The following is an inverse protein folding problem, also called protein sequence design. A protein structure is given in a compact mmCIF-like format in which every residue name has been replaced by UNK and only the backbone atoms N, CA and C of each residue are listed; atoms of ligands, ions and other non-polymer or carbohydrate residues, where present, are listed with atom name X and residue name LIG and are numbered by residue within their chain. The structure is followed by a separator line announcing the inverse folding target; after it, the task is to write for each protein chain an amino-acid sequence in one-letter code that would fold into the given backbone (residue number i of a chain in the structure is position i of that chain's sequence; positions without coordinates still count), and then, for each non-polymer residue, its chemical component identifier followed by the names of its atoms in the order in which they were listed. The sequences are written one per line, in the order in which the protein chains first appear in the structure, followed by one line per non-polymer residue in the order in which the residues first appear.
data_IF_077041539177
#
_entry.id   IF_077041539177
#
_cell.length_a   1.000
_cell.length_b   1.000
_cell.length_c   1.000
_cell.angle_alpha   90.00
_cell.angle_beta   90.00
_cell.angle_gamma   90.00
#
_symmetry.space_group_name_H-M   'P 1'
#
loop_
_entity.id
_entity.type
_entity.pdbx_description
1 polymer ?
#
# COMPACT_ATOMS: atom_id res chain seq x y z
N UNK A 1 -40.50 -3.68 15.73
CA UNK A 1 -39.50 -2.57 15.31
C UNK A 1 -38.84 -2.04 15.86
N UNK A 2 -37.62 -2.10 16.18
CA UNK A 2 -37.04 -1.61 17.65
C UNK A 2 -35.89 -0.43 16.96
N UNK A 3 -35.97 1.12 17.13
CA UNK A 3 -35.51 2.15 16.08
C UNK A 3 -33.94 1.88 17.50
N UNK A 4 -33.47 2.06 17.01
CA UNK A 4 -31.58 2.13 17.19
C UNK A 4 -31.83 3.67 17.43
N UNK A 5 -31.68 4.06 18.61
CA UNK A 5 -31.44 5.75 18.88
C UNK A 5 -30.68 5.89 18.86
N UNK A 6 -29.96 6.50 17.70
CA UNK A 6 -28.77 7.15 17.30
C UNK A 6 -28.59 8.71 18.49
N UNK A 7 -27.74 8.29 19.72
CA UNK A 7 -27.54 9.44 20.48
C UNK A 7 -26.63 10.25 19.92
N UNK A 8 -26.89 11.68 19.23
CA UNK A 8 -26.39 12.67 18.74
C UNK A 8 -26.03 13.88 19.58
N UNK A 9 -25.00 14.62 19.73
CA UNK A 9 -24.79 15.98 20.06
C UNK A 9 -24.46 17.11 19.31
N UNK A 10 -24.15 17.68 19.82
CA UNK A 10 -24.31 19.08 19.06
C UNK A 10 -22.87 19.56 18.41
N UNK A 11 -22.15 18.62 18.14
CA UNK A 11 -21.15 18.43 17.47
C UNK A 11 -21.13 16.58 16.52
N UNK A 12 -22.23 16.36 16.36
CA UNK A 12 -22.68 14.87 15.40
C UNK A 12 -22.63 13.80 16.50
N UNK A 13 -22.48 12.69 16.01
CA UNK A 13 -22.45 11.46 17.05
C UNK A 13 -21.67 10.81 18.29
N UNK A 14 -22.34 10.86 19.28
CA UNK A 14 -21.92 10.44 20.28
C UNK A 14 -20.61 9.20 20.24
N UNK A 15 -19.19 9.65 20.18
CA UNK A 15 -18.01 9.39 20.25
C UNK A 15 -17.82 7.54 21.01
N UNK A 16 -17.80 6.56 20.75
CA UNK A 16 -16.85 5.39 21.46
C UNK A 16 -17.66 4.18 22.57
N UNK A 17 -19.17 4.27 22.34
CA UNK A 17 -20.11 3.83 23.24
C UNK A 17 -20.38 2.59 22.96
N UNK A 18 -19.88 2.11 21.33
CA UNK A 18 -20.67 1.08 21.06
C UNK A 18 -18.97 -0.12 20.62
N UNK A 19 -17.98 0.25 21.33
CA UNK A 19 -16.84 -1.02 20.45
C UNK A 19 -15.86 -1.28 21.81
N UNK A 20 -15.93 -2.37 22.17
CA UNK A 20 -15.50 -3.23 23.35
C UNK A 20 -13.71 -2.68 23.24
N UNK A 21 -13.12 -2.83 24.63
CA UNK A 21 -12.07 -2.25 24.70
C UNK A 21 -10.92 -3.42 24.08
N UNK A 22 -11.16 -4.34 23.79
CA UNK A 22 -10.35 -5.35 22.86
C UNK A 22 -10.41 -4.80 21.37
N UNK A 23 -11.49 -4.51 20.95
CA UNK A 23 -11.99 -4.06 19.55
C UNK A 23 -11.18 -2.57 19.05
N UNK A 24 -11.14 -1.58 20.38
CA UNK A 24 -10.64 -0.51 20.36
C UNK A 24 -8.21 -0.80 19.94
N UNK A 25 -7.96 -2.16 20.99
CA UNK A 25 -6.80 -2.22 20.20
C UNK A 25 -6.42 -2.93 19.43
N UNK A 26 -7.13 -3.50 18.78
CA UNK A 26 -6.97 -4.22 17.49
C UNK A 26 -6.95 -3.15 16.41
N UNK A 27 -8.22 -2.49 16.03
CA UNK A 27 -8.40 -1.64 15.35
C UNK A 27 -7.14 -0.64 15.70
N UNK A 28 -6.50 -0.08 16.48
CA UNK A 28 -5.55 1.04 16.73
C UNK A 28 -4.34 0.61 15.75
N UNK A 29 -3.95 -1.07 17.21
CA UNK A 29 -2.76 -1.25 16.35
C UNK A 29 -2.67 -1.83 14.20
N UNK A 30 -3.67 -2.07 14.26
CA UNK A 30 -4.10 -2.44 12.63
C UNK A 30 -4.03 -1.02 11.69
N UNK A 31 -4.29 -0.15 12.62
CA UNK A 31 -4.20 1.40 11.52
C UNK A 31 -2.58 1.90 11.62
N UNK A 32 -1.71 1.48 12.92
CA UNK A 32 -0.38 1.49 12.63
C UNK A 32 -0.14 1.00 11.32
N UNK A 33 -0.53 -0.28 10.91
CA UNK A 33 -0.19 -0.75 9.82
C UNK A 33 -0.52 -0.08 8.27
N UNK A 34 -1.97 0.16 8.41
CA UNK A 34 -2.68 1.11 7.60
C UNK A 34 -1.27 2.25 7.42
N UNK A 35 -1.09 3.00 8.46
CA UNK A 35 -0.38 4.63 8.33
C UNK A 35 1.18 4.02 7.92
N UNK A 36 1.60 2.83 7.94
CA UNK A 36 2.89 2.21 7.70
C UNK A 36 3.09 2.09 6.05
N UNK A 37 1.86 1.91 5.44
CA UNK A 37 1.26 1.51 4.20
C UNK A 37 1.34 2.59 3.41
N UNK A 38 1.07 3.36 4.16
CA UNK A 38 0.51 4.74 3.77
C UNK A 38 1.85 6.11 2.86
N UNK A 39 2.93 5.56 3.50
CA UNK A 39 3.84 6.16 3.62
C UNK A 39 4.78 5.51 3.33
N UNK A 40 4.44 4.01 2.44
CA UNK A 40 5.85 3.19 1.80
C UNK A 40 6.68 3.46 0.95
N UNK A 41 7.03 5.12 0.54
CA UNK A 41 7.33 6.11 -0.64
C UNK A 41 8.84 6.09 -0.42
N UNK A 42 9.36 4.95 0.53
CA UNK A 42 10.77 4.77 0.65
C UNK A 42 11.37 4.04 -0.19
N UNK A 43 10.86 3.32 -1.02
CA UNK A 43 10.72 2.18 -1.73
C UNK A 43 11.23 2.27 -3.35
N UNK A 44 10.34 3.70 -3.66
CA UNK A 44 10.69 4.03 -4.97
C UNK A 44 11.42 5.39 -4.91
N UNK A 45 11.68 6.16 -3.77
CA UNK A 45 12.60 7.07 -3.83
C UNK A 45 14.40 7.23 -4.26
N UNK A 46 14.71 6.09 -4.35
CA UNK A 46 16.04 6.20 -4.80
C UNK A 46 15.90 5.88 -6.25
N UNK A 47 14.89 5.10 -6.74
CA UNK A 47 14.85 5.00 -8.29
C UNK A 47 14.63 6.42 -8.88
N UNK A 48 13.73 7.36 -8.24
CA UNK A 48 13.24 8.40 -8.09
C UNK A 48 14.54 9.64 -8.48
N UNK A 49 15.55 9.46 -7.46
CA UNK A 49 16.82 9.84 -7.10
C UNK A 49 17.61 9.92 -8.52
N UNK A 50 17.45 9.02 -8.58
CA UNK A 50 18.44 8.32 -9.77
C UNK A 50 17.98 8.61 -11.32
N UNK A 51 16.62 8.75 -11.42
CA UNK A 51 16.36 9.30 -12.81
C UNK A 51 15.88 11.28 -12.96
N UNK A 52 16.20 11.59 -11.51
CA UNK A 52 15.28 13.42 -11.54
C UNK A 52 16.44 13.99 -12.61
N UNK A 53 17.72 13.94 -12.83
CA UNK A 53 18.83 14.75 -13.36
C UNK A 53 18.73 16.41 -13.07
N UNK A 54 18.50 16.84 -12.04
CA UNK A 54 18.28 17.63 -11.50
C UNK A 54 19.46 18.45 -11.47
N UNK A 55 19.39 19.97 -11.26
CA UNK A 55 20.06 20.86 -10.84
C UNK A 55 18.78 22.27 -9.67
N UNK A 56 19.13 22.02 -8.60
CA UNK A 56 20.22 21.31 -7.72
C UNK A 56 20.55 20.15 -7.32
N UNK A 57 21.72 19.38 -6.53
CA UNK A 57 21.94 17.93 -6.93
C UNK A 57 20.46 16.93 -6.33
N UNK A 58 20.28 15.71 -6.46
CA UNK A 58 19.14 15.30 -6.59
C UNK A 58 18.72 15.49 -5.17
N UNK A 59 19.45 14.98 -3.73
CA UNK A 59 19.30 15.04 -2.73
C UNK A 59 18.47 16.15 -2.25
N UNK A 60 18.92 17.20 -2.25
CA UNK A 60 18.64 18.90 -2.19
C UNK A 60 17.39 18.68 -2.46
N UNK A 61 17.36 18.37 -4.31
CA UNK A 61 15.56 18.73 -4.74
C UNK A 61 14.93 17.68 -4.54
N UNK A 62 14.79 16.06 -4.15
CA UNK A 62 14.25 15.24 -3.56
C UNK A 62 14.13 15.48 -2.08
N UNK A 63 14.63 15.94 -0.93
CA UNK A 63 14.62 16.92 0.22
C UNK A 63 13.64 17.28 0.42
N UNK A 64 13.61 18.71 -0.11
CA UNK A 64 12.30 19.94 -1.19
C UNK A 64 10.83 18.72 -0.95
N UNK A 65 11.29 17.80 -1.95
CA UNK A 65 10.20 17.59 -2.96
C UNK A 65 9.17 16.36 -1.77
N UNK A 66 10.43 15.28 -1.25
CA UNK A 66 9.35 14.81 -0.44
C UNK A 66 9.18 15.58 1.24
N UNK A 67 9.97 16.48 1.39
CA UNK A 67 9.03 17.40 2.60
C UNK A 67 7.67 17.44 2.09
N UNK A 68 7.53 18.28 0.98
CA UNK A 68 6.33 19.07 0.13
C UNK A 68 5.44 18.23 0.20
N UNK A 69 6.00 17.22 -0.43
CA UNK A 69 4.63 15.60 -0.97
C UNK A 69 4.70 15.23 0.89
N UNK A 70 5.14 14.69 1.90
CA UNK A 70 4.57 14.30 2.85
C UNK A 70 4.07 14.78 3.59
N UNK A 71 4.06 16.27 3.80
CA UNK A 71 3.57 17.23 4.29
C UNK A 71 1.84 17.72 3.42
N UNK A 72 1.63 17.74 2.52
CA UNK A 72 0.81 17.60 1.82
C UNK A 72 -0.37 15.97 1.78
N UNK A 73 0.36 15.23 1.54
CA UNK A 73 -0.19 13.71 1.86
C UNK A 73 -0.60 13.50 3.53
N UNK A 74 0.14 14.27 4.30
CA UNK A 74 0.03 13.82 5.72
C UNK A 74 -1.65 14.96 6.10
N UNK A 75 -1.74 15.97 5.62
CA UNK A 75 -2.73 16.80 5.46
C UNK A 75 -4.44 16.54 4.93
N UNK A 76 -3.73 15.73 4.10
CA UNK A 76 -5.31 14.79 3.11
C UNK A 76 -5.71 13.54 3.62
N UNK A 77 -4.45 13.09 4.45
CA UNK A 77 -4.93 11.82 5.05
C UNK A 77 -5.61 11.76 6.49
N UNK A 78 -5.03 13.16 7.12
CA UNK A 78 -5.64 13.81 8.19
C UNK A 78 -7.17 14.00 8.61
N UNK A 79 -7.30 15.06 7.14
CA UNK A 79 -8.12 15.36 6.90
C UNK A 79 -9.15 14.50 6.75
N UNK A 80 -8.99 13.44 5.62
CA UNK A 80 -10.20 12.47 5.32
C UNK A 80 -10.61 11.76 6.45
N UNK A 81 -9.07 10.93 7.09
CA UNK A 81 -9.87 10.23 8.66
C UNK A 81 -10.72 11.19 9.43
N UNK A 82 -10.32 12.63 9.86
CA UNK A 82 -11.00 13.61 10.93
C UNK A 82 -12.10 13.67 10.51
N UNK A 83 -12.50 14.01 9.03
CA UNK A 83 -13.90 14.78 8.70
C UNK A 83 -14.86 13.32 8.43
N UNK A 84 -14.23 12.10 7.73
CA UNK A 84 -15.02 10.82 7.88
C UNK A 84 -15.43 10.34 9.70
N UNK A 85 -14.14 10.19 10.38
CA UNK A 85 -14.22 9.70 11.31
C UNK A 85 -15.75 10.63 11.99
N UNK A 86 -15.79 12.25 12.05
CA UNK A 86 -16.77 13.30 12.48
C UNK A 86 -18.01 12.97 11.68
N UNK A 87 -18.23 12.35 10.39
CA UNK A 87 -19.38 12.44 10.07
C UNK A 87 -20.14 10.85 10.15
N UNK A 88 -19.32 9.86 10.59
CA UNK A 88 -19.83 8.28 10.12
C UNK A 88 -19.69 7.65 11.67
N UNK A 89 -18.52 8.28 12.87
CA UNK A 89 -18.67 8.31 14.62
C UNK A 89 -17.56 6.39 14.52
N UNK A 90 -18.31 6.11 14.91
CA UNK A 90 -17.70 4.18 15.26
C UNK A 90 -18.25 3.58 14.42
N UNK A 91 -18.97 3.91 13.03
CA UNK A 91 -19.51 3.06 11.67
C UNK A 91 -18.47 3.83 10.55
N UNK A 92 -17.21 4.53 10.45
CA UNK A 92 -16.66 4.66 9.39
C UNK A 92 -16.05 3.63 9.01
N UNK A 93 -16.78 3.82 7.78
CA UNK A 93 -15.76 2.00 7.11
C UNK A 93 -14.89 2.14 6.72
N UNK A 94 -13.91 1.27 6.22
CA UNK A 94 -12.21 1.26 6.27
C UNK A 94 -12.20 1.76 4.56
N UNK A 95 -12.79 1.47 3.80
CA UNK A 95 -13.11 2.37 2.22
C UNK A 95 -14.45 2.87 1.77
N UNK A 96 -14.42 4.40 2.14
CA UNK A 96 -15.66 5.09 2.38
C UNK A 96 -16.69 4.53 0.73
N UNK A 97 -16.33 4.28 -0.44
CA UNK A 97 -16.56 3.96 -1.67
C UNK A 97 -16.93 2.76 -1.52
N UNK A 98 -16.79 1.68 -0.64
CA UNK A 98 -17.34 0.39 -0.87
C UNK A 98 -18.65 0.23 0.54
N UNK A 99 -18.12 1.43 1.45
CA UNK A 99 -19.21 0.96 2.32
C UNK A 99 -20.45 1.56 2.57
N UNK A 100 -20.71 2.82 1.78
CA UNK A 100 -22.16 3.16 1.67
C UNK A 100 -23.58 2.21 1.83
N UNK A 101 -24.09 1.87 2.37
CA UNK A 101 -25.29 1.54 2.54
C UNK A 101 -26.43 2.44 1.87
N UNK A 102 -25.95 3.64 1.76
CA UNK A 102 -26.70 4.83 1.75
C UNK A 102 -26.97 5.72 0.29
N UNK A 103 -27.68 5.72 -0.92
CA UNK A 103 -28.06 5.29 -2.25
C UNK A 103 -28.24 6.69 -2.41
N UNK A 104 -27.29 7.81 -2.46
CA UNK A 104 -27.58 8.59 -3.04
C UNK A 104 -26.66 10.13 -2.94
N UNK A 105 -25.93 10.57 -3.52
CA UNK A 105 -26.00 10.70 -5.24
C UNK A 105 -24.78 9.94 -5.34
N UNK A 106 -25.81 8.29 -6.17
CA UNK A 106 -24.49 7.54 -7.16
C UNK A 106 -23.64 8.24 -8.01
N UNK A 107 -23.72 9.02 -8.82
CA UNK A 107 -22.48 9.71 -9.77
C UNK A 107 -21.32 10.36 -8.87
N UNK A 108 -21.51 10.59 -7.62
CA UNK A 108 -20.37 10.77 -7.01
C UNK A 108 -19.36 10.05 -6.94
N UNK A 109 -19.94 8.62 -6.18
CA UNK A 109 -19.18 7.67 -5.86
C UNK A 109 -18.79 6.94 -7.15
N UNK A 110 -19.73 6.69 -8.21
CA UNK A 110 -19.10 6.23 -9.77
C UNK A 110 -18.32 6.92 -10.26
N UNK A 111 -17.86 8.19 -10.09
CA UNK A 111 -16.59 9.56 -10.45
C UNK A 111 -15.87 8.76 -9.81
N UNK A 112 -16.00 8.98 -8.38
CA UNK A 112 -14.43 8.26 -7.53
C UNK A 112 -14.12 7.24 -8.19
N UNK A 113 -14.82 6.58 -8.32
CA UNK A 113 -14.19 4.62 -8.60
C UNK A 113 -13.63 4.72 -9.89
N UNK A 114 -14.27 5.79 -11.10
CA UNK A 114 -14.13 5.71 -11.79
C UNK A 114 -12.70 6.38 -12.00
N UNK A 115 -12.14 7.32 -11.45
CA UNK A 115 -10.91 8.42 -10.97
C UNK A 115 -9.76 6.92 -10.29
N UNK A 116 -10.58 6.05 -9.24
CA UNK A 116 -9.39 4.90 -9.16
C UNK A 116 -8.93 4.04 -9.39
N UNK A 117 -10.04 3.54 -10.34
CA UNK A 117 -9.76 2.89 -11.77
C UNK A 117 -8.75 3.11 -12.83
N UNK A 118 -8.95 4.93 -12.66
CA UNK A 118 -7.62 5.05 -13.88
C UNK A 118 -6.60 5.20 -13.28
N UNK A 119 -6.89 5.76 -11.83
CA UNK A 119 -5.29 5.77 -11.17
C UNK A 119 -4.43 4.51 -10.78
N UNK A 120 -5.40 3.18 -10.99
CA UNK A 120 -5.00 2.34 -10.36
C UNK A 120 -4.30 1.35 -11.38
N UNK A 121 -4.96 1.50 -12.69
CA UNK A 121 -4.49 1.06 -14.02
C UNK A 121 -3.01 1.27 -14.21
N UNK A 122 -2.40 2.85 -14.15
CA UNK A 122 -1.38 3.12 -14.21
C UNK A 122 -0.83 2.87 -13.56
N UNK A 123 -1.15 2.67 -12.21
CA UNK A 123 -0.13 2.43 -11.01
C UNK A 123 0.41 0.97 -10.87
N UNK A 124 -0.70 -0.33 -11.38
CA UNK A 124 -0.48 -1.52 -11.82
C UNK A 124 0.24 -2.06 -13.00
N UNK A 125 0.54 -0.86 -14.19
CA UNK A 125 1.40 -1.11 -15.02
C UNK A 125 2.93 -0.76 -14.23
N UNK A 126 2.94 0.12 -13.87
CA UNK A 126 4.53 0.76 -12.90
C UNK A 126 4.74 -0.04 -12.39
N UNK A 127 3.95 -0.88 -10.81
CA UNK A 127 4.56 -1.99 -9.87
C UNK A 127 4.57 -2.77 -10.33
N UNK A 128 4.27 -3.61 -11.71
CA UNK A 128 3.76 -4.95 -12.43
C UNK A 128 5.61 -4.79 -12.94
N UNK A 129 6.11 -3.81 -13.90
CA UNK A 129 6.84 -4.34 -14.73
C UNK A 129 8.26 -4.73 -13.95
N UNK A 130 8.64 -4.34 -12.98
CA UNK A 130 9.89 -5.21 -12.63
C UNK A 130 9.63 -6.52 -12.19
N UNK A 131 8.47 -7.00 -11.45
CA UNK A 131 8.45 -8.05 -11.39
C UNK A 131 8.31 -9.02 -12.98
N UNK A 132 7.87 -8.24 -14.05
CA UNK A 132 8.08 -9.17 -15.49
C UNK A 132 9.31 -9.50 -15.80
N UNK A 133 9.95 -7.77 -15.71
CA UNK A 133 11.63 -8.05 -16.18
C UNK A 133 12.07 -8.87 -15.13
N UNK A 134 11.83 -9.33 -13.73
CA UNK A 134 12.71 -10.16 -13.37
C UNK A 134 12.84 -11.40 -13.46
N UNK A 135 11.37 -11.69 -14.04
CA UNK A 135 10.94 -12.83 -14.10
C UNK A 135 11.63 -13.60 -15.85
N UNK A 136 11.11 -12.66 -16.76
CA UNK A 136 11.86 -12.53 -17.95
C UNK A 136 13.26 -12.79 -18.54
N UNK A 137 13.92 -11.95 -17.34
CA UNK A 137 15.35 -11.60 -17.63
C UNK A 137 15.88 -12.87 -16.99
N UNK A 138 15.78 -13.55 -15.64
CA UNK A 138 16.20 -14.81 -15.15
C UNK A 138 15.83 -15.92 -16.28
N UNK A 139 14.80 -15.98 -16.51
CA UNK A 139 13.99 -16.92 -17.44
C UNK A 139 15.09 -17.16 -18.39
N UNK A 140 15.50 -16.21 -19.16
CA UNK A 140 16.11 -16.00 -20.17
C UNK A 140 17.98 -16.50 -20.08
N UNK A 141 18.28 -16.09 -18.52
CA UNK A 141 19.56 -15.90 -18.61
C UNK A 141 19.32 -17.57 -17.62
N UNK A 142 18.65 -18.33 -17.38
CA UNK A 142 18.34 -19.70 -17.23
C UNK A 142 18.09 -21.00 -18.43
N UNK A 143 17.40 -20.41 -19.35
CA UNK A 143 17.36 -21.13 -21.08
C UNK A 143 17.62 -20.52 -22.31
N UNK A 144 19.30 -20.76 -22.12
CA UNK A 144 19.34 -19.63 -23.57
C UNK A 144 19.24 -20.37 -24.51
N UNK A 145 18.80 -21.87 -24.60
CA UNK A 145 18.74 -22.31 -25.95
C UNK A 145 17.86 -22.79 -26.09
N UNK A 146 16.29 -22.26 -25.22
CA UNK A 146 14.90 -22.50 -24.96
C UNK A 146 14.14 -21.12 -26.25
N UNK A 147 13.74 -21.97 -27.39
CA UNK A 147 13.00 -21.34 -28.77
C UNK A 147 12.07 -20.28 -28.12
N UNK A 148 11.21 -20.96 -26.88
CA UNK A 148 10.40 -20.77 -26.12
C UNK A 148 10.29 -19.05 -25.33
N UNK A 149 11.54 -19.13 -25.03
CA UNK A 149 12.27 -17.71 -24.07
C UNK A 149 12.81 -16.94 -24.57
N UNK A 150 13.36 -17.07 -25.78
CA UNK A 150 14.21 -16.35 -26.58
C UNK A 150 13.03 -15.48 -28.08
N UNK A 151 12.54 -16.49 -28.32
CA UNK A 151 12.10 -16.23 -29.76
C UNK A 151 10.64 -15.21 -29.77
N UNK A 152 11.61 -13.97 -30.14
CA UNK A 152 10.51 -12.40 -30.55
C UNK A 152 9.80 -13.22 -32.05
N UNK A 153 8.29 -12.66 -31.59
CA UNK A 153 7.52 -13.19 -33.24
C UNK A 153 7.13 -11.71 -32.97
N UNK A 154 7.11 -11.00 -34.55
CA UNK A 154 6.82 -9.54 -34.60
C UNK A 154 5.71 -9.82 -35.43
N UNK A 155 4.37 -9.02 -34.55
CA UNK A 155 3.14 -9.28 -35.18
C UNK A 155 3.00 -7.84 -35.47
N UNK A 156 2.29 -7.80 -37.29
CA UNK A 156 2.15 -6.31 -37.62
C UNK A 156 0.39 -6.24 -37.22
N UNK A 157 0.04 -4.81 -36.37
CA UNK A 157 -0.94 -4.80 -35.86
C UNK A 157 -1.45 -3.77 -36.81
N UNK A 158 -2.71 -3.91 -37.18
CA UNK A 158 -2.89 -2.57 -38.40
C UNK A 158 -3.03 -1.34 -37.44
N UNK A 159 -2.60 0.41 -37.75
CA UNK A 159 -2.71 1.23 -37.25
C UNK A 159 -1.64 1.38 -35.76
N UNK A 160 -1.00 0.22 -35.13
CA UNK A 160 -0.20 0.19 -34.21
C UNK A 160 1.09 0.18 -34.39
N UNK A 161 1.59 -0.62 -35.78
CA UNK A 161 2.73 -0.93 -36.01
C UNK A 161 3.00 -2.15 -35.77
N UNK A 162 4.47 -2.61 -35.50
CA UNK A 162 5.21 -3.57 -35.30
C UNK A 162 5.15 -4.11 -34.39
N UNK A 163 4.64 -4.73 -33.43
CA UNK A 163 4.47 -5.37 -32.09
C UNK A 163 5.50 -6.85 -31.71
N UNK A 164 6.23 -6.80 -30.93
CA UNK A 164 7.42 -8.00 -30.49
C UNK A 164 6.80 -8.39 -29.50
N UNK A 165 5.92 -9.73 -29.67
CA UNK A 165 5.60 -10.76 -28.83
C UNK A 165 6.49 -11.90 -28.63
N UNK A 166 6.60 -12.23 -27.29
CA UNK A 166 7.15 -13.44 -26.91
C UNK A 166 6.30 -14.15 -26.34
N UNK A 167 6.39 -15.47 -26.85
CA UNK A 167 5.62 -16.05 -25.93
C UNK A 167 5.41 -16.58 -23.94
N UNK A 168 6.94 -16.53 -23.95
CA UNK A 168 6.77 -16.34 -22.02
C UNK A 168 6.37 -15.93 -21.90
N UNK A 169 6.65 -14.27 -22.62
CA UNK A 169 6.08 -12.94 -21.58
C UNK A 169 4.62 -13.23 -21.88
N UNK A 170 3.98 -13.78 -22.75
CA UNK A 170 2.58 -13.54 -22.34
C UNK A 170 1.45 -14.87 -21.56
N UNK A 171 1.82 -15.56 -21.86
CA UNK A 171 1.65 -16.97 -20.99
C UNK A 171 1.93 -16.09 -19.13
N UNK A 172 3.33 -16.07 -18.69
CA UNK A 172 4.13 -15.25 -17.73
C UNK A 172 2.99 -13.99 -17.18
N UNK A 173 2.97 -13.05 -17.94
CA UNK A 173 2.10 -12.10 -17.45
C UNK A 173 0.47 -12.83 -17.55
N UNK A 174 0.29 -13.07 -18.56
CA UNK A 174 -1.48 -13.72 -17.56
C UNK A 174 -1.65 -14.70 -17.14
N UNK A 175 -0.73 -15.36 -16.39
CA UNK A 175 -1.02 -16.47 -15.03
C UNK A 175 -0.48 -15.49 -13.54
N UNK A 176 0.43 -14.45 -14.09
CA UNK A 176 0.61 -13.48 -12.93
C UNK A 176 -0.82 -12.55 -12.86
N UNK A 177 -1.41 -11.98 -14.38
CA UNK A 177 -2.61 -11.44 -13.68
C UNK A 177 -3.76 -12.16 -13.43
N UNK A 178 -4.20 -13.54 -13.47
CA UNK A 178 -5.02 -14.34 -13.20
C UNK A 178 -4.54 -15.06 -11.81
N UNK A 179 -3.61 -15.02 -10.87
CA UNK A 179 -3.11 -14.91 -9.43
C UNK A 179 -3.33 -13.71 -8.92
N UNK A 180 -2.81 -12.77 -9.40
CA UNK A 180 -3.57 -11.25 -8.77
C UNK A 180 -4.43 -11.36 -8.73
N UNK A 181 -5.55 -11.12 -8.97
CA UNK A 181 -7.10 -11.33 -9.35
C UNK A 181 -7.62 -12.49 -8.35
N UNK A 182 -6.91 -13.51 -8.32
CA UNK A 182 -7.46 -14.58 -7.76
C UNK A 182 -7.26 -13.88 -6.09
N UNK A 183 -5.93 -14.06 -5.82
CA UNK A 183 -5.81 -13.40 -4.66
C UNK A 183 -6.81 -12.10 -4.18
N UNK A 184 -7.10 -11.12 -4.95
CA UNK A 184 -8.40 -9.94 -4.62
C UNK A 184 -9.40 -10.54 -4.70
N UNK A 185 -9.80 -11.39 -4.66
CA UNK A 185 -11.23 -12.19 -4.67
C UNK A 185 -11.28 -12.83 -3.58
N UNK A 186 -10.00 -13.79 -3.18
CA UNK A 186 -10.17 -14.44 -1.67
C UNK A 186 -10.00 -13.41 -0.75
N UNK A 187 -9.23 -12.51 -1.00
CA UNK A 187 -8.54 -11.46 0.69
C UNK A 187 -9.28 -9.77 0.06
N UNK A 188 -10.52 -9.89 0.39
CA UNK A 188 -11.44 -8.37 -0.36
C UNK A 188 -11.54 -7.31 0.86
N UNK A 189 -10.30 -7.82 1.84
CA UNK A 189 -10.64 -7.28 3.08
C UNK A 189 -9.42 -5.78 3.17
N UNK A 190 -9.74 -4.80 2.96
CA UNK A 190 -8.88 -4.15 2.06
C UNK A 190 -8.21 -3.34 3.37
N UNK A 191 -8.83 -2.67 4.72
CA UNK A 191 -7.79 -2.69 5.77
C UNK A 191 -6.76 -3.95 6.07
N UNK A 192 -7.00 -4.77 6.79
CA UNK A 192 -6.67 -5.95 6.98
C UNK A 192 -5.48 -6.83 6.23
N UNK A 193 -5.21 -6.38 5.36
CA UNK A 193 -4.64 -6.71 3.93
C UNK A 193 -3.10 -5.86 3.79
N UNK A 194 -4.13 -4.56 3.53
CA UNK A 194 -3.54 -3.11 3.78
C UNK A 194 -2.24 -2.92 5.10
N UNK A 195 -2.94 -3.23 6.03
CA UNK A 195 -1.92 -2.94 6.94
C UNK A 195 -1.34 -4.42 7.22
N UNK A 196 -1.72 -5.43 7.06
CA UNK A 196 -0.59 -6.55 6.97
C UNK A 196 0.89 -6.76 5.98
N UNK A 197 0.24 -5.95 4.62
CA UNK A 197 1.29 -4.92 4.09
C UNK A 197 2.22 -4.76 4.17
N UNK A 198 1.93 -3.37 5.07
CA UNK A 198 2.81 -2.59 5.48
C UNK A 198 3.19 -2.57 6.70
N UNK A 199 3.07 -3.64 7.69
CA UNK A 199 3.42 -3.78 9.07
C UNK A 199 5.28 -4.61 8.76
N UNK A 200 4.15 -5.56 7.37
CA UNK A 200 5.78 -6.45 7.05
C UNK A 200 6.53 -5.81 6.36
N UNK A 201 6.63 -4.93 5.67
CA UNK A 201 7.01 -4.43 4.53
C UNK A 201 7.92 -2.95 5.06
N UNK A 202 7.37 -2.29 6.20
CA UNK A 202 7.99 -1.36 6.87
C UNK A 202 9.47 -1.22 7.34
N UNK A 203 8.89 -2.22 8.60
CA UNK A 203 10.44 -2.36 9.45
C UNK A 203 11.56 -2.89 8.35
N UNK A 204 11.54 -3.88 7.48
CA UNK A 204 13.10 -4.48 6.90
C UNK A 204 13.28 -3.14 5.39
N UNK A 205 12.44 -2.62 5.11
CA UNK A 205 12.35 -1.84 3.88
C UNK A 205 12.36 -0.13 4.52
N UNK A 206 11.50 0.29 5.40
CA UNK A 206 11.69 1.51 5.18
C UNK A 206 11.89 1.95 6.47
N UNK A 207 12.48 1.34 7.57
CA UNK A 207 13.45 1.17 9.03
C UNK A 207 14.72 1.31 8.88
N UNK A 208 15.27 -0.33 8.90
CA UNK A 208 16.28 -1.42 9.42
C UNK A 208 17.32 -0.92 8.10
N UNK A 209 16.82 -1.22 6.88
CA UNK A 209 17.74 -0.82 5.89
C UNK A 209 18.30 0.54 5.91
N UNK A 210 17.49 1.64 5.61
CA UNK A 210 18.16 2.69 5.99
C UNK A 210 18.62 3.13 6.87
N UNK A 211 18.40 2.82 8.11
CA UNK A 211 19.24 3.08 9.14
C UNK A 211 20.55 2.37 9.24
N UNK A 212 20.02 1.08 9.24
CA UNK A 212 21.68 0.93 8.73
C UNK A 212 22.59 1.38 7.87
N UNK A 213 22.06 1.43 6.69
CA UNK A 213 22.69 1.83 5.44
C UNK A 213 23.35 3.17 6.30
N UNK A 214 22.65 3.90 6.61
CA UNK A 214 23.09 5.42 7.27
C UNK A 214 24.00 5.09 8.36
N UNK A 215 23.77 4.20 9.34
CA UNK A 215 25.00 4.21 10.51
C UNK A 215 26.48 3.71 9.64
N UNK A 216 26.53 2.66 8.82
CA UNK A 216 27.46 2.14 7.78
C UNK A 216 28.25 3.12 7.35
N UNK A 217 27.27 4.08 6.54
CA UNK A 217 28.14 4.57 5.58
C UNK A 217 28.66 6.43 6.02
N UNK A 218 28.27 6.57 7.21
CA UNK A 218 28.10 7.83 8.22
C UNK A 218 29.00 7.37 8.81
N UNK A 219 29.75 6.15 9.44
CA UNK A 219 30.52 5.51 10.08
C UNK A 219 30.17 5.95 11.24
N UNK A 220 29.50 5.91 11.98
CA UNK A 220 28.56 6.37 13.17
C UNK A 220 29.13 5.68 14.25
N UNK A 221 30.25 6.27 15.31
CA UNK A 221 30.64 5.59 16.38
C UNK A 221 29.77 5.08 17.34
N UNK A 222 29.99 3.79 17.43
CA UNK A 222 29.01 2.84 18.00
C UNK A 222 28.95 3.39 19.62
N UNK A 223 27.64 3.15 20.16
CA UNK A 223 27.24 3.64 21.26
C UNK A 223 27.65 5.67 21.27
N UNK A 224 27.61 6.02 20.50
CA UNK A 224 27.19 7.66 20.47
C UNK A 224 25.80 7.92 20.74
N UNK A 225 25.19 8.95 20.84
CA UNK A 225 23.75 9.56 21.07
C UNK A 225 23.32 9.05 20.00
N UNK A 226 23.83 9.29 18.80
CA UNK A 226 23.06 9.12 17.50
C UNK A 226 23.02 7.56 17.35
N UNK A 227 23.37 6.91 17.57
CA UNK A 227 23.88 5.49 16.74
C UNK A 227 22.65 4.47 18.13
N UNK A 228 22.44 5.38 19.36
CA UNK A 228 21.61 4.73 20.60
C UNK A 228 20.05 5.07 20.04
N UNK A 229 20.20 6.48 19.68
CA UNK A 229 18.82 6.86 18.96
C UNK A 229 18.00 6.25 17.84
N UNK A 230 18.77 6.13 17.02
CA UNK A 230 18.55 5.12 15.54
C UNK A 230 18.48 4.08 15.99
N UNK A 231 19.37 3.15 16.88
CA UNK A 231 18.39 1.49 17.38
C UNK A 231 17.53 1.93 18.02
N UNK A 232 17.36 2.70 19.05
CA UNK A 232 16.33 2.78 19.84
C UNK A 232 14.94 2.89 18.98
N UNK A 233 14.94 3.74 18.12
CA UNK A 233 13.62 3.73 16.93
C UNK A 233 14.08 2.51 16.09
N UNK A 234 14.57 2.45 15.66
CA UNK A 234 14.06 0.84 14.69
C UNK A 234 14.05 -0.48 14.96
N UNK A 235 14.43 -0.45 17.40
CA UNK A 235 13.92 -1.80 17.85
C UNK A 235 12.25 -1.03 17.84
N UNK A 236 11.71 -0.04 18.42
CA UNK A 236 10.34 0.97 18.13
C UNK A 236 9.63 0.49 17.01
N UNK A 237 10.13 1.04 16.30
CA UNK A 237 9.49 0.59 14.87
C UNK A 237 9.42 -1.01 14.72
N UNK A 238 10.15 -1.87 15.01
CA UNK A 238 9.72 -3.48 14.54
C UNK A 238 8.77 -4.02 16.26
N UNK A 239 8.80 -3.10 17.40
CA UNK A 239 7.63 -3.53 18.22
C UNK A 239 6.48 -3.25 17.65
N UNK A 240 6.43 -2.36 16.95
CA UNK A 240 4.82 -1.06 16.31
C UNK A 240 4.88 -2.40 14.94
N UNK A 241 5.23 -2.82 14.25
CA UNK A 241 5.77 -3.90 13.42
C UNK A 241 5.11 -5.19 13.38
N UNK A 242 5.27 -5.54 14.73
CA UNK A 242 4.57 -6.76 15.10
C UNK A 242 3.36 -6.78 15.80
N UNK A 243 3.33 -5.68 16.57
CA UNK A 243 2.10 -5.90 17.31
C UNK A 243 0.67 -5.72 15.46
N UNK A 244 1.13 -4.48 14.22
CA UNK A 244 0.69 -3.94 13.74
C UNK A 244 0.08 -5.62 13.10
N UNK A 245 1.11 -6.50 12.47
CA UNK A 245 0.94 -7.50 12.08
C UNK A 245 0.06 -8.63 12.48
N UNK A 246 0.40 -9.00 13.83
CA UNK A 246 -1.36 -9.60 15.08
C UNK A 246 -2.19 -8.89 14.88
N UNK A 247 -2.32 -7.62 14.74
CA UNK A 247 -3.63 -6.99 14.19
C UNK A 247 -4.17 -7.30 12.94
N UNK A 248 -3.31 -7.30 11.71
CA UNK A 248 -3.89 -7.38 10.82
C UNK A 248 -4.16 -8.93 10.48
N UNK A 249 -3.69 -9.68 11.22
CA UNK A 249 -3.51 -10.76 10.59
C UNK A 249 -5.10 -11.71 11.67
N UNK A 250 -4.98 -10.73 12.87
CA UNK A 250 -6.61 -11.22 13.81
C UNK A 250 -7.70 -10.44 12.88
N UNK A 251 -7.50 -9.07 12.43
CA UNK A 251 -8.46 -8.46 11.87
C UNK A 251 -9.02 -9.85 10.24
N UNK A 252 -7.68 -10.18 9.39
CA UNK A 252 -8.12 -11.33 8.26
C UNK A 252 -8.61 -12.26 9.01
N UNK A 253 -8.19 -13.08 10.02
CA UNK A 253 -8.91 -14.36 10.56
C UNK A 253 -10.54 -13.90 10.67
N UNK A 254 -10.84 -12.80 11.65
CA UNK A 254 -12.19 -12.62 11.68
C UNK A 254 -13.24 -12.52 10.85
N UNK A 255 -12.48 -11.35 9.71
CA UNK A 255 -13.47 -11.42 8.38
C UNK A 255 -13.39 -12.60 7.22
N UNK A 256 -12.86 -13.32 7.75
CA UNK A 256 -12.27 -14.82 6.67
C UNK A 256 -13.48 -15.59 7.44
N UNK A 257 -13.75 -15.83 9.11
CA UNK A 257 -15.35 -16.16 9.56
C UNK A 257 -16.24 -16.41 9.23
N UNK A 258 -16.57 -14.95 9.08
CA UNK A 258 -17.74 -14.54 8.19
C UNK A 258 -17.78 -14.26 6.31
N UNK A 259 -16.88 -13.74 5.91
CA UNK A 259 -16.83 -14.44 4.66
C UNK A 259 -17.14 -15.59 3.83
N UNK A 260 -18.41 -15.26 2.94
CA UNK A 260 -18.29 -16.83 1.98
C UNK A 260 -18.41 -16.46 0.68
N UNK A 261 -17.50 -16.95 -0.04
CA UNK A 261 -16.79 -16.78 -1.16
C UNK A 261 -17.94 -17.59 -2.33
N UNK A 262 -18.94 -17.27 -2.83
CA UNK A 262 -19.92 -17.49 -2.87
C UNK A 262 -20.96 -17.61 -2.41
#
# INVERSE_FOLDING_TARGET
EGGHHLETGLTGVVVGVDVTGSNKIWNTFQALGNIAFAYAFSMVILEIQDTLKSSPPENKAMKKASLVGILVTTFFYALCGLVGYAAFGNKAPGNFLTGFGFYEPFWLVDIGNLFIIIHLAGAYQVFAQPVFSLVENWGIKKWPQSKLMIKEYNIRIPLVGIWRMNIFRLIWRTIYVMITTLMAIIFPFFNSVVGLLGAITFFPLTVYFPTEMYLTRAKVPKYSSIWIGIKLLSVFCLIVTLVATVASVQGIIAELMIYKPF
#
